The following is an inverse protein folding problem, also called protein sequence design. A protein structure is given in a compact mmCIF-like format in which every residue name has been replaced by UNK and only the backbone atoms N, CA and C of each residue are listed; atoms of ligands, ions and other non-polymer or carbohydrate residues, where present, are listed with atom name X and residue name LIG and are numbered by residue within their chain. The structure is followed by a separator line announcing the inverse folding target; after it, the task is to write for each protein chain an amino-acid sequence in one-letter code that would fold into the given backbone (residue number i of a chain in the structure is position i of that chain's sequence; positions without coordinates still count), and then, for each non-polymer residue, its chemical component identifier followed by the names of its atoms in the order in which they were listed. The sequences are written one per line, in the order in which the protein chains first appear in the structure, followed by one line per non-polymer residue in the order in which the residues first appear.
data_IF_283280323070
#
_entry.id   IF_283280323070
#
_cell.length_a   1.000
_cell.length_b   1.000
_cell.length_c   1.000
_cell.angle_alpha   90.00
_cell.angle_beta   90.00
_cell.angle_gamma   90.00
#
_symmetry.space_group_name_H-M   'P 1'
#
loop_
_entity.id
_entity.type
_entity.pdbx_description
1 polymer ?
#
# COMPACT_ATOMS: atom_id res chain seq x y z
N UNK A 1 -18.78 -22.37 69.62
CA UNK A 1 -19.95 -22.03 68.61
C UNK A 1 -20.26 -20.27 69.05
N UNK A 2 -20.47 -19.46 68.51
CA UNK A 2 -20.76 -18.24 68.36
C UNK A 2 -20.26 -17.34 68.03
N UNK A 3 -20.70 -17.37 66.20
CA UNK A 3 -20.45 -16.24 65.26
C UNK A 3 -20.86 -14.76 65.41
N UNK A 4 -20.41 -13.98 64.81
CA UNK A 4 -21.13 -12.27 64.89
C UNK A 4 -19.83 -11.60 64.98
N UNK A 5 -19.58 -10.60 63.70
CA UNK A 5 -19.79 -9.67 62.83
C UNK A 5 -19.85 -8.69 63.16
N UNK A 6 -18.76 -7.42 62.93
CA UNK A 6 -19.30 -6.23 62.35
C UNK A 6 -18.17 -5.66 61.12
N UNK A 7 -18.94 -4.94 60.43
CA UNK A 7 -19.48 -4.22 59.07
C UNK A 7 -18.05 -3.89 58.46
N UNK A 8 -17.92 -3.85 57.42
CA UNK A 8 -17.20 -3.09 56.51
C UNK A 8 -17.59 -1.96 56.66
N UNK A 9 -16.73 -0.29 56.53
CA UNK A 9 -17.49 0.64 55.71
C UNK A 9 -16.99 0.79 54.32
N UNK A 10 -18.44 0.95 53.81
CA UNK A 10 -18.84 1.38 52.05
C UNK A 10 -18.83 2.76 51.98
N UNK A 11 -17.33 3.37 51.64
CA UNK A 11 -17.14 5.13 51.02
C UNK A 11 -17.44 5.05 49.92
N UNK A 12 -19.22 5.08 49.67
CA UNK A 12 -19.84 6.14 48.27
C UNK A 12 -18.93 7.09 47.74
N UNK A 13 -17.98 6.63 46.86
CA UNK A 13 -18.05 7.83 45.97
C UNK A 13 -18.91 8.07 45.16
N UNK A 14 -19.19 9.10 44.78
CA UNK A 14 -20.00 9.32 43.28
C UNK A 14 -19.15 9.52 42.30
N UNK A 15 -19.51 8.90 41.41
CA UNK A 15 -18.97 8.80 39.40
C UNK A 15 -19.64 10.27 39.37
N UNK A 16 -18.87 11.41 38.87
CA UNK A 16 -19.23 12.48 37.97
C UNK A 16 -19.22 12.21 37.16
N UNK A 17 -20.32 11.82 35.73
CA UNK A 17 -20.49 11.43 34.96
C UNK A 17 -20.47 12.55 33.83
N UNK A 18 -19.14 13.37 33.45
CA UNK A 18 -18.96 14.21 32.80
C UNK A 18 -19.05 13.96 31.28
N UNK A 19 -20.43 14.47 30.95
CA UNK A 19 -20.87 14.37 29.41
C UNK A 19 -19.98 15.49 28.40
N UNK A 20 -19.28 14.57 27.94
CA UNK A 20 -18.11 15.21 26.75
C UNK A 20 -19.59 15.23 25.56
N UNK A 21 -19.59 16.99 25.53
CA UNK A 21 -19.81 17.46 24.65
C UNK A 21 -19.66 16.79 22.51
N UNK A 22 -20.93 16.76 22.37
CA UNK A 22 -20.68 16.25 20.48
C UNK A 22 -20.18 17.79 19.93
N UNK A 23 -18.96 17.45 19.04
CA UNK A 23 -18.70 18.39 18.39
C UNK A 23 -19.46 18.81 17.03
N UNK A 24 -20.58 19.13 17.21
CA UNK A 24 -21.12 19.56 16.08
C UNK A 24 -20.84 20.49 15.10
N UNK A 25 -19.46 20.70 15.15
CA UNK A 25 -18.86 22.04 13.75
C UNK A 25 -18.31 21.32 13.12
N UNK A 26 -17.76 20.05 12.85
CA UNK A 26 -16.65 19.40 11.88
C UNK A 26 -17.76 18.81 10.31
N UNK A 27 -18.82 18.63 10.48
CA UNK A 27 -19.69 18.22 8.91
C UNK A 27 -19.97 19.31 8.27
N UNK A 28 -19.71 20.53 8.63
CA UNK A 28 -19.35 21.10 7.67
C UNK A 28 -18.30 21.75 7.05
N UNK A 29 -17.07 21.59 7.88
CA UNK A 29 -15.38 21.70 7.17
C UNK A 29 -15.90 20.48 6.34
N UNK A 30 -16.27 19.29 6.78
CA UNK A 30 -15.99 17.71 6.35
C UNK A 30 -16.88 18.18 4.38
N UNK A 31 -18.04 18.54 4.25
CA UNK A 31 -18.86 18.92 3.72
C UNK A 31 -18.59 19.71 2.51
N UNK A 32 -17.68 20.72 2.91
CA UNK A 32 -16.84 21.87 2.26
C UNK A 32 -15.53 21.13 1.62
N UNK A 33 -14.44 20.11 2.31
CA UNK A 33 -13.81 19.84 1.80
C UNK A 33 -14.05 18.83 0.64
N UNK A 34 -15.00 18.26 1.24
CA UNK A 34 -15.65 17.00 0.48
C UNK A 34 -16.24 17.58 -1.50
N UNK A 35 -16.52 19.14 -1.39
CA UNK A 35 -16.95 19.51 -2.58
C UNK A 35 -15.57 19.96 -3.11
N UNK A 36 -14.73 20.78 -2.48
CA UNK A 36 -13.54 20.56 -3.18
C UNK A 36 -12.63 19.56 -3.75
N UNK A 37 -13.05 18.46 -3.88
CA UNK A 37 -12.30 17.40 -4.21
C UNK A 37 -13.32 16.69 -5.62
N UNK A 38 -14.35 17.21 -5.55
CA UNK A 38 -15.14 16.76 -7.07
C UNK A 38 -14.62 17.89 -8.08
N UNK A 39 -14.30 19.04 -7.48
CA UNK A 39 -13.88 20.22 -8.89
C UNK A 39 -12.76 19.73 -9.60
N UNK A 40 -11.77 19.01 -8.91
CA UNK A 40 -10.73 18.16 -9.88
C UNK A 40 -11.52 17.06 -10.86
N UNK A 41 -12.58 16.99 -10.66
CA UNK A 41 -13.33 15.88 -11.57
C UNK A 41 -13.57 16.64 -13.50
N UNK A 42 -13.51 17.74 -13.41
CA UNK A 42 -14.00 18.43 -14.49
C UNK A 42 -12.39 18.42 -15.65
N UNK A 43 -12.56 17.41 -16.71
CA UNK A 43 -11.78 17.21 -17.48
C UNK A 43 -12.38 18.13 -18.77
N UNK A 44 -11.96 18.71 -19.01
CA UNK A 44 -11.83 20.30 -20.10
C UNK A 44 -11.36 19.84 -21.67
N UNK A 45 -11.63 20.15 -22.65
CA UNK A 45 -10.46 20.44 -23.82
C UNK A 45 -9.32 21.17 -23.52
N UNK A 46 -8.20 21.03 -23.86
CA UNK A 46 -7.07 21.98 -23.72
C UNK A 46 -6.57 21.67 -25.39
N UNK A 47 -6.48 23.03 -25.74
CA UNK A 47 -5.39 23.11 -26.85
C UNK A 47 -4.08 23.26 -26.60
N UNK A 48 -3.19 22.43 -27.17
CA UNK A 48 -1.28 21.58 -27.04
C UNK A 48 -1.12 22.83 -28.28
N UNK A 49 -1.53 23.32 -29.12
CA UNK A 49 -1.37 23.77 -30.50
C UNK A 49 -1.99 24.15 -31.47
N UNK A 50 -2.31 25.34 -32.16
CA UNK A 50 -3.13 25.80 -32.83
C UNK A 50 -3.52 24.74 -33.77
N UNK A 51 -5.34 24.76 -32.84
CA UNK A 51 -6.17 23.49 -33.76
C UNK A 51 -5.99 22.06 -33.24
N UNK A 52 -5.33 21.73 -32.55
CA UNK A 52 -5.15 20.97 -31.71
C UNK A 52 -6.05 20.64 -30.35
N UNK A 53 -6.66 20.46 -30.36
CA UNK A 53 -7.52 19.65 -28.94
C UNK A 53 -7.08 18.91 -28.15
N UNK A 54 -6.20 18.42 -26.86
CA UNK A 54 -6.83 17.53 -26.39
C UNK A 54 -7.55 16.97 -25.24
N UNK A 55 -8.77 16.22 -25.00
CA UNK A 55 -9.63 16.16 -24.09
C UNK A 55 -8.84 15.46 -22.69
N UNK A 56 -8.25 16.72 -21.89
CA UNK A 56 -7.53 16.32 -20.21
C UNK A 56 -8.83 15.08 -19.17
N UNK A 57 -8.31 14.44 -19.28
CA UNK A 57 -9.66 13.31 -18.02
C UNK A 57 -8.75 13.82 -16.89
N UNK A 58 -9.98 13.91 -16.06
CA UNK A 58 -9.82 13.87 -14.71
C UNK A 58 -9.43 12.70 -13.83
N UNK A 59 -9.62 12.69 -12.43
CA UNK A 59 -8.62 11.93 -11.67
C UNK A 59 -9.77 10.88 -11.13
N UNK A 60 -10.92 10.91 -11.79
CA UNK A 60 -11.67 9.79 -11.37
C UNK A 60 -12.35 8.88 -12.52
N UNK A 61 -11.99 9.42 -13.88
CA UNK A 61 -11.38 8.57 -15.64
C UNK A 61 -10.11 8.05 -15.32
N UNK A 62 -9.21 8.38 -14.62
CA UNK A 62 -7.77 7.84 -14.67
C UNK A 62 -7.78 6.69 -13.33
N UNK A 63 -8.77 6.79 -12.06
CA UNK A 63 -8.81 5.55 -11.80
C UNK A 63 -9.80 4.53 -11.93
N UNK A 64 -10.81 5.38 -12.63
CA UNK A 64 -11.58 3.97 -13.17
C UNK A 64 -10.96 3.11 -14.75
N UNK A 65 -9.86 3.62 -15.34
CA UNK A 65 -9.58 3.09 -16.60
C UNK A 65 -7.96 2.37 -15.56
N UNK A 66 -7.77 2.71 -14.34
CA UNK A 66 -6.79 1.93 -13.81
C UNK A 66 -7.64 0.44 -13.57
N UNK A 67 -8.73 0.98 -12.60
CA UNK A 67 -10.25 -0.37 -12.47
C UNK A 67 -10.08 -1.27 -13.11
N UNK A 68 -10.69 -0.64 -14.40
CA UNK A 68 -10.31 -1.12 -15.20
C UNK A 68 -9.99 -2.23 -16.32
N UNK A 69 -8.43 -2.34 -16.10
CA UNK A 69 -7.39 -2.76 -16.43
C UNK A 69 -6.68 -2.04 -17.37
N UNK A 70 -7.28 -0.79 -17.98
CA UNK A 70 -7.19 0.26 -19.36
C UNK A 70 -5.68 0.23 -19.33
N UNK A 71 -4.76 1.09 -17.68
CA UNK A 71 -4.29 1.48 -17.39
C UNK A 71 -3.13 1.18 -16.35
N UNK A 72 -1.82 1.27 -15.59
CA UNK A 72 -1.24 0.58 -14.61
C UNK A 72 -0.36 1.81 -14.24
N UNK A 73 0.04 1.95 -13.22
CA UNK A 73 0.65 2.57 -12.83
C UNK A 73 2.35 2.66 -12.22
N UNK A 74 3.67 2.84 -12.95
CA UNK A 74 4.46 2.52 -12.93
C UNK A 74 5.67 3.61 -12.18
N UNK A 75 6.61 3.52 -11.80
CA UNK A 75 7.62 4.60 -11.53
C UNK A 75 8.67 4.14 -12.18
N UNK A 76 9.15 5.78 -12.61
CA UNK A 76 10.38 5.99 -13.73
C UNK A 76 11.64 5.27 -13.44
N UNK A 77 12.40 4.67 -13.74
CA UNK A 77 13.77 4.51 -13.33
C UNK A 77 14.36 5.38 -13.04
N UNK A 78 14.22 6.16 -13.37
CA UNK A 78 15.38 7.69 -13.52
C UNK A 78 15.00 8.39 -12.33
N UNK A 79 13.54 9.14 -12.26
CA UNK A 79 13.40 10.29 -11.11
C UNK A 79 12.11 9.23 -10.62
N UNK A 80 11.94 8.10 -9.96
CA UNK A 80 11.23 7.22 -9.59
C UNK A 80 9.71 7.94 -9.23
N UNK A 81 8.98 9.21 -10.11
CA UNK A 81 7.82 9.76 -10.27
C UNK A 81 7.14 8.35 -10.32
N UNK A 82 6.39 8.60 -10.15
CA UNK A 82 4.52 7.68 -10.69
C UNK A 82 4.31 8.32 -12.25
N UNK A 83 3.59 7.23 -12.98
CA UNK A 83 3.49 7.59 -14.37
C UNK A 83 2.24 6.94 -14.32
N UNK A 84 1.20 7.22 -15.31
CA UNK A 84 -0.04 6.63 -15.84
C UNK A 84 0.22 5.96 -17.26
N UNK A 85 0.12 5.18 -17.50
CA UNK A 85 0.90 4.10 -18.77
C UNK A 85 -0.31 3.25 -19.11
N UNK A 86 -0.46 3.21 -20.36
CA UNK A 86 -1.08 1.96 -20.84
C UNK A 86 -0.86 0.30 -20.50
N UNK A 87 -1.66 -0.05 -20.25
CA UNK A 87 -1.79 -1.40 -19.51
C UNK A 87 -0.98 -2.43 -21.07
N UNK A 88 -1.14 -1.77 -22.07
CA UNK A 88 -0.37 -3.11 -23.46
C UNK A 88 0.81 -1.61 -24.10
N UNK A 89 1.23 -0.49 -23.12
CA UNK A 89 2.81 -0.34 -23.33
C UNK A 89 3.47 -1.31 -23.05
N UNK A 90 4.75 -1.28 -24.26
CA UNK A 90 5.94 -1.83 -23.80
C UNK A 90 6.95 -0.99 -23.69
N UNK A 91 6.74 -0.17 -23.64
CA UNK A 91 8.03 1.24 -23.47
C UNK A 91 7.55 2.25 -22.75
N UNK A 92 7.98 3.14 -21.91
CA UNK A 92 7.63 3.99 -21.06
C UNK A 92 8.26 4.79 -21.09
N UNK A 93 7.97 6.23 -21.63
CA UNK A 93 8.70 7.34 -21.66
C UNK A 93 8.20 8.62 -20.56
N UNK A 94 9.11 9.26 -19.40
CA UNK A 94 9.42 9.72 -18.91
C UNK A 94 9.96 11.32 -19.33
N UNK A 95 8.74 12.27 -19.61
CA UNK A 95 8.72 13.15 -19.84
C UNK A 95 9.39 14.37 -18.70
N UNK A 96 9.74 13.98 -17.82
CA UNK A 96 10.62 14.92 -16.53
C UNK A 96 12.31 14.71 -17.00
N UNK A 97 12.71 13.29 -16.97
CA UNK A 97 13.49 13.15 -17.09
C UNK A 97 14.28 12.81 -18.25
N UNK A 98 13.48 12.77 -19.83
CA UNK A 98 14.33 11.72 -21.03
C UNK A 98 14.10 9.83 -20.88
N UNK A 99 14.05 9.36 -19.81
CA UNK A 99 14.33 8.36 -19.95
C UNK A 99 13.38 7.40 -20.29
N UNK A 100 13.49 6.63 -21.11
CA UNK A 100 13.05 5.44 -21.48
C UNK A 100 13.44 4.16 -21.23
N UNK A 101 12.35 3.24 -20.45
CA UNK A 101 12.41 2.14 -20.43
C UNK A 101 11.45 0.92 -20.38
N UNK A 102 11.23 -0.33 -20.00
CA UNK A 102 10.08 -1.45 -20.14
C UNK A 102 9.46 -1.05 -19.57
N UNK A 103 8.02 -1.61 -19.66
CA UNK A 103 7.01 -1.72 -18.34
C UNK A 103 6.83 -2.37 -17.08
N UNK A 104 7.87 -3.39 -17.36
CA UNK A 104 7.70 -4.42 -16.46
C UNK A 104 8.25 -4.06 -14.65
N UNK A 105 8.80 -2.35 -14.86
CA UNK A 105 8.65 -1.81 -13.58
C UNK A 105 7.29 -1.22 -13.22
N UNK A 106 6.02 -2.73 -12.74
CA UNK A 106 5.40 -2.17 -12.18
C UNK A 106 5.10 -1.87 -10.86
N UNK A 107 4.56 -0.67 -10.19
CA UNK A 107 4.38 -0.79 -8.98
C UNK A 107 3.52 -1.84 -8.70
N UNK A 108 4.10 -3.08 -8.10
CA UNK A 108 2.83 -4.21 -7.40
C UNK A 108 2.47 -3.22 -6.13
N UNK A 109 0.76 -2.77 -6.62
CA UNK A 109 -0.06 -2.55 -5.64
C UNK A 109 0.70 -3.78 -4.55
N UNK A 110 1.17 -3.49 -3.52
CA UNK A 110 1.50 -4.19 -2.15
C UNK A 110 0.47 -3.62 -1.72
N UNK A 111 -0.83 -4.37 -1.78
CA UNK A 111 -1.91 -4.69 -0.95
C UNK A 111 -1.47 -3.89 0.64
N UNK A 112 -1.57 -3.58 1.40
CA UNK A 112 -1.39 -3.53 3.12
C UNK A 112 -1.66 -4.46 3.19
N UNK A 113 -1.11 -5.25 3.44
CA UNK A 113 -0.54 -6.05 4.51
C UNK A 113 -0.65 -4.93 6.14
N UNK A 114 -1.28 -4.40 6.29
CA UNK A 114 -1.28 -3.33 7.35
C UNK A 114 -1.28 -4.46 8.39
N UNK A 115 0.05 -4.92 9.01
CA UNK A 115 0.52 -5.42 9.75
C UNK A 115 0.09 -4.61 11.67
N UNK A 116 -1.03 -4.87 11.64
CA UNK A 116 -1.33 -4.28 13.33
C UNK A 116 -1.25 -5.64 13.83
N UNK A 117 0.17 -5.83 13.86
CA UNK A 117 0.70 -6.43 14.92
C UNK A 117 -0.08 -5.95 16.52
N UNK A 118 -1.00 -6.60 17.25
CA UNK A 118 -1.58 -6.25 18.43
C UNK A 118 -2.79 -7.19 18.43
N UNK A 119 -2.36 -8.58 19.20
CA UNK A 119 -3.38 -9.27 19.35
C UNK A 119 -3.50 -10.55 18.69
N UNK A 120 -2.69 -11.90 19.17
CA UNK A 120 -3.04 -13.17 19.60
C UNK A 120 -4.45 -13.58 18.45
N UNK A 121 -4.36 -14.74 17.53
CA UNK A 121 -4.93 -15.52 17.25
C UNK A 121 -3.88 -16.73 16.72
N UNK A 122 -3.77 -18.00 16.83
CA UNK A 122 -3.24 -18.97 15.77
C UNK A 122 -4.12 -19.24 14.80
N UNK A 123 -3.53 -19.36 13.42
CA UNK A 123 -3.67 -20.58 12.32
C UNK A 123 -3.72 -20.07 11.62
N UNK A 124 -2.10 -19.98 10.78
CA UNK A 124 -2.04 -19.92 8.96
C UNK A 124 -0.21 -20.58 8.91
N UNK A 125 0.42 -21.26 9.25
CA UNK A 125 2.06 -21.99 9.77
C UNK A 125 1.85 -23.05 8.54
N UNK A 126 1.14 -23.15 7.43
CA UNK A 126 2.16 -23.81 6.83
C UNK A 126 2.50 -23.65 5.24
N UNK A 127 2.17 -22.65 4.65
CA UNK A 127 2.71 -22.51 3.33
C UNK A 127 4.43 -21.51 3.47
N UNK A 128 4.55 -20.68 4.69
CA UNK A 128 5.16 -19.83 5.08
C UNK A 128 6.81 -21.30 5.09
N UNK A 129 6.38 -21.95 5.70
CA UNK A 129 7.37 -22.95 6.47
C UNK A 129 8.08 -23.78 5.07
N UNK A 130 6.87 -24.27 4.19
CA UNK A 130 7.56 -24.92 3.15
C UNK A 130 8.49 -24.01 2.21
N UNK A 131 7.98 -22.83 2.00
CA UNK A 131 9.09 -21.70 1.26
C UNK A 131 10.30 -21.74 1.51
N UNK A 132 10.50 -21.53 3.36
CA UNK A 132 11.40 -21.31 3.78
C UNK A 132 12.19 -22.72 3.90
N UNK A 133 12.21 -23.85 3.70
CA UNK A 133 12.59 -25.09 3.72
C UNK A 133 13.21 -24.81 1.89
N UNK A 134 12.33 -24.68 1.01
CA UNK A 134 13.06 -25.14 -0.13
C UNK A 134 14.04 -24.24 -0.40
N UNK A 135 13.99 -22.29 0.13
CA UNK A 135 15.10 -21.80 -0.33
C UNK A 135 16.51 -22.23 0.75
N UNK A 136 16.23 -22.81 1.99
CA UNK A 136 17.13 -23.49 2.57
C UNK A 136 18.15 -24.37 1.66
N UNK A 137 16.85 -25.42 1.27
CA UNK A 137 17.51 -26.67 0.13
C UNK A 137 18.61 -25.66 -1.45
N UNK A 138 18.23 -24.98 -1.56
CA UNK A 138 18.89 -24.72 -2.52
C UNK A 138 20.17 -24.07 -2.36
N UNK A 139 20.24 -23.34 -0.80
CA UNK A 139 21.49 -22.68 -0.68
C UNK A 139 22.51 -23.82 -0.33
N UNK A 140 22.04 -24.11 0.82
CA UNK A 140 23.07 -25.63 1.15
C UNK A 140 23.58 -26.40 -0.42
N UNK A 141 22.81 -26.41 -1.15
CA UNK A 141 22.86 -26.81 -3.08
C UNK A 141 24.42 -26.45 -3.62
N UNK A 142 24.09 -24.81 -3.51
CA UNK A 142 24.96 -24.45 -4.26
C UNK A 142 26.44 -23.92 -2.96
N UNK A 143 26.74 -24.04 -1.91
CA UNK A 143 27.52 -24.12 -1.19
C UNK A 143 28.00 -25.31 -1.27
N UNK A 144 27.41 -26.41 -1.49
CA UNK A 144 27.89 -28.18 -1.75
C UNK A 144 29.14 -27.96 -2.85
N UNK A 145 28.25 -27.22 -4.23
CA UNK A 145 28.97 -27.17 -5.06
C UNK A 145 30.07 -26.37 -5.79
N UNK A 146 29.93 -25.33 -5.16
CA UNK A 146 30.85 -24.22 -4.87
C UNK A 146 32.45 -24.95 -4.11
N UNK A 147 32.17 -25.84 -3.38
CA UNK A 147 33.24 -26.24 -2.62
C UNK A 147 33.89 -27.05 -3.21
N UNK A 148 32.92 -28.41 -3.82
CA UNK A 148 33.50 -29.36 -4.65
C UNK A 148 34.54 -28.93 -5.97
N UNK A 149 33.90 -27.02 -6.43
CA UNK A 149 34.54 -26.66 -7.41
C UNK A 149 36.18 -26.36 -7.12
N UNK A 150 36.38 -25.64 -5.83
CA UNK A 150 37.26 -25.03 -5.17
C UNK A 150 38.12 -26.18 -4.56
N UNK A 151 37.44 -27.81 -4.32
CA UNK A 151 38.71 -28.72 -4.55
C UNK A 151 39.44 -29.20 -5.63
N UNK A 152 38.55 -29.23 -6.83
CA UNK A 152 38.97 -29.61 -7.88
C UNK A 152 39.93 -28.47 -8.67
N UNK A 153 39.52 -27.31 -8.46
CA UNK A 153 40.59 -26.43 -8.90
C UNK A 153 42.37 -26.73 -7.78
N UNK A 154 42.30 -26.87 -6.46
CA UNK A 154 43.11 -27.19 -5.80
C UNK A 154 43.99 -28.15 -6.09
N UNK A 155 43.66 -29.46 -7.18
CA UNK A 155 44.01 -30.49 -7.36
C UNK A 155 45.09 -30.16 -9.11
N UNK A 156 45.13 -29.40 -9.39
CA UNK A 156 45.27 -28.97 -10.72
C UNK A 156 46.34 -28.02 -10.37
#
# INVERSE_FOLDING_TARGET
THPGAIYEQEISEPLAHEREGEPQDDISALKQKVRQNNDLDEAGPAEVYPGQNIRIRGKRHTWKAIAEGKATLVRCAGCKRALQVDAAAKLVYCSRCGAVFPRCLELSHREGSESNSSGADGSTSSNVQEHDAHIAERMQEQEYNAALYRKRANNC
#
